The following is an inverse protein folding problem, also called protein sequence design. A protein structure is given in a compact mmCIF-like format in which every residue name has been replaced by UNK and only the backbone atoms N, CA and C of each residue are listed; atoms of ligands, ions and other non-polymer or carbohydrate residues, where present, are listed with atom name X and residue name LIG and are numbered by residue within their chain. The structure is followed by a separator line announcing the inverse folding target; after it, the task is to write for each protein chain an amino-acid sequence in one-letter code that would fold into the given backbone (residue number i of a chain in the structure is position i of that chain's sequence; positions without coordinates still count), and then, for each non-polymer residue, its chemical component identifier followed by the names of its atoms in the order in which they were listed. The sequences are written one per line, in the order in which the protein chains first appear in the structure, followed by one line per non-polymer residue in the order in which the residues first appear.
data_IF_539320239511
#
_entry.id   IF_539320239511
#
_cell.length_a   1.000
_cell.length_b   1.000
_cell.length_c   1.000
_cell.angle_alpha   90.00
_cell.angle_beta   90.00
_cell.angle_gamma   90.00
#
_symmetry.space_group_name_H-M   'P 1'
#
loop_
_entity.id
_entity.type
_entity.pdbx_description
1 polymer ?
#
# COMPACT_ATOMS: atom_id res chain seq x y z
N UNK A 1 12.28 -4.04 -1.55
CA UNK A 1 12.08 -2.31 -1.20
C UNK A 1 10.55 -1.99 -1.66
N UNK A 2 9.88 -1.49 -0.86
CA UNK A 2 8.59 -0.94 -0.40
C UNK A 2 8.53 0.66 -0.43
N UNK A 3 7.83 1.37 -1.22
CA UNK A 3 7.65 2.14 -0.69
C UNK A 3 6.20 2.71 -0.97
N UNK A 4 5.61 3.40 0.33
CA UNK A 4 4.10 4.32 0.18
C UNK A 4 4.48 5.20 0.27
N UNK A 5 3.37 5.71 -1.48
CA UNK A 5 3.29 6.97 -1.94
C UNK A 5 1.97 8.07 -2.09
N UNK A 6 1.29 7.14 -1.55
CA UNK A 6 -0.13 7.58 -1.24
C UNK A 6 -1.06 7.32 -0.39
N UNK A 7 -0.91 7.66 0.74
CA UNK A 7 -2.08 7.76 1.94
C UNK A 7 -3.11 8.54 1.81
N UNK A 8 -4.69 8.36 1.20
CA UNK A 8 -5.77 9.04 1.14
C UNK A 8 -6.72 8.55 1.60
N UNK A 9 -7.25 9.33 2.80
CA UNK A 9 -8.22 8.95 3.83
C UNK A 9 -8.93 9.98 3.92
N UNK A 10 -9.86 10.28 3.20
CA UNK A 10 -11.14 11.38 3.78
C UNK A 10 -11.36 12.65 2.56
N UNK A 11 -12.55 12.83 2.06
CA UNK A 11 -12.33 14.06 1.40
C UNK A 11 -12.41 15.16 2.17
N UNK A 12 -13.17 14.93 3.99
CA UNK A 12 -13.57 16.14 4.59
C UNK A 12 -12.81 15.84 6.18
N UNK A 13 -11.81 16.78 6.68
CA UNK A 13 -11.54 17.00 7.97
C UNK A 13 -11.90 16.66 9.25
N UNK A 14 -13.36 16.95 9.14
CA UNK A 14 -14.29 16.73 10.45
C UNK A 14 -15.31 15.07 10.18
N UNK A 15 -14.85 14.62 8.92
CA UNK A 15 -15.62 12.90 8.89
C UNK A 15 -14.64 11.95 9.26
N UNK A 16 -15.01 10.77 10.06
CA UNK A 16 -14.43 9.69 9.76
C UNK A 16 -14.64 8.91 8.95
N UNK A 17 -13.28 8.73 7.56
CA UNK A 17 -13.65 8.09 6.65
C UNK A 17 -13.96 6.28 6.66
N UNK A 18 -15.05 6.10 6.10
CA UNK A 18 -15.29 4.94 6.18
C UNK A 18 -14.40 3.85 5.39
N UNK A 19 -13.45 4.31 4.58
CA UNK A 19 -12.21 3.61 4.33
C UNK A 19 -10.91 4.81 3.90
N UNK A 20 -9.66 3.89 3.65
CA UNK A 20 -8.45 4.58 3.22
C UNK A 20 -8.14 3.91 1.98
N UNK A 21 -7.69 4.93 0.93
CA UNK A 21 -7.15 4.06 -0.11
C UNK A 21 -5.17 4.08 0.21
N UNK A 22 -4.44 3.43 0.56
CA UNK A 22 -3.39 3.34 0.61
C UNK A 22 -2.19 3.07 -0.63
N UNK A 23 -2.33 3.85 -1.58
CA UNK A 23 -0.85 3.48 -2.79
C UNK A 23 0.59 3.63 -2.54
N UNK A 24 1.35 2.13 -3.47
CA UNK A 24 2.59 2.34 -3.36
C UNK A 24 3.42 1.28 -4.52
N UNK A 25 4.68 1.71 -4.30
CA UNK A 25 5.45 0.96 -5.15
C UNK A 25 6.47 0.03 -4.52
N UNK A 26 6.18 -1.56 -4.73
CA UNK A 26 6.90 -2.48 -4.34
C UNK A 26 8.10 -2.88 -5.68
N UNK A 27 9.54 -3.49 -5.44
CA UNK A 27 10.15 -3.49 -6.24
C UNK A 27 11.16 -4.48 -5.77
N UNK A 28 11.41 -5.42 -6.33
CA UNK A 28 12.28 -6.56 -6.14
C UNK A 28 13.24 -7.27 -7.74
N UNK A 29 14.29 -7.71 -7.13
CA UNK A 29 15.21 -8.07 -8.29
C UNK A 29 14.59 -9.22 -8.95
N UNK A 30 14.06 -10.33 -8.25
CA UNK A 30 13.74 -11.34 -8.71
C UNK A 30 12.13 -11.90 -8.80
N UNK A 31 11.60 -12.57 -9.53
CA UNK A 31 10.46 -12.53 -9.13
C UNK A 31 10.16 -13.48 -8.14
N UNK A 32 10.65 -14.24 -7.48
CA UNK A 32 10.08 -14.87 -6.30
C UNK A 32 9.70 -13.80 -5.00
N UNK A 33 11.20 -13.15 -5.14
CA UNK A 33 11.33 -12.13 -4.43
C UNK A 33 9.91 -11.12 -3.90
N UNK A 34 9.51 -11.12 -5.37
CA UNK A 34 8.55 -10.04 -6.07
C UNK A 34 7.17 -11.11 -4.97
N UNK A 35 6.79 -12.21 -5.71
CA UNK A 35 5.61 -12.90 -5.34
C UNK A 35 5.94 -12.97 -3.43
N UNK A 36 7.20 -13.16 -3.13
CA UNK A 36 6.83 -13.12 -1.36
C UNK A 36 6.75 -11.89 -0.64
N UNK A 37 6.96 -10.75 -1.44
CA UNK A 37 6.55 -9.27 -0.95
C UNK A 37 5.42 -9.06 -1.41
N UNK A 38 4.62 -9.35 -2.41
CA UNK A 38 3.07 -9.48 -2.56
C UNK A 38 2.33 -10.22 -1.49
N UNK A 39 2.97 -11.58 -1.16
CA UNK A 39 2.17 -12.33 -0.45
C UNK A 39 2.58 -11.26 1.15
N UNK A 40 3.27 -10.73 1.48
CA UNK A 40 3.85 -10.41 2.82
C UNK A 40 2.34 -8.84 2.91
N UNK A 41 2.38 -8.43 1.76
CA UNK A 41 1.33 -7.13 1.26
C UNK A 41 0.02 -7.60 2.06
N UNK A 42 -0.19 -8.72 1.69
CA UNK A 42 -1.66 -9.28 1.59
C UNK A 42 -2.20 -9.99 3.21
N UNK A 43 -1.08 -9.75 3.87
CA UNK A 43 -1.33 -10.19 5.51
C UNK A 43 -1.77 -9.23 6.23
#
# INVERSE_FOLDING_TARGET
VVTVAKFQGGGAFNVIPDSVTIGGTFRAFSKESFSQLKQRIQE
#
